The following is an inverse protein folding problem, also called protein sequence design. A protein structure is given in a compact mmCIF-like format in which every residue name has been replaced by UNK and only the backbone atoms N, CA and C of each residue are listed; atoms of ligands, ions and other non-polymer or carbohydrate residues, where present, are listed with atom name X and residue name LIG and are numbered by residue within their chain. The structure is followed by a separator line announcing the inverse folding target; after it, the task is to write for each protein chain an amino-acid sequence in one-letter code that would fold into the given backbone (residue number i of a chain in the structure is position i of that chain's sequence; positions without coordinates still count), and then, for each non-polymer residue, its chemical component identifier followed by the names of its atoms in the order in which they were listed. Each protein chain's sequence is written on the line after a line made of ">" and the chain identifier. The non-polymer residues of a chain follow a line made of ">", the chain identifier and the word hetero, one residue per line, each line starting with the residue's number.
data_IF_022317738835
#
_entry.id   IF_022317738835
#
_cell.length_a   1.000
_cell.length_b   1.000
_cell.length_c   1.000
_cell.angle_alpha   90.00
_cell.angle_beta   90.00
_cell.angle_gamma   90.00
#
_symmetry.space_group_name_H-M   'P 1'
#
loop_
_entity.id
_entity.type
_entity.pdbx_description
1 polymer ?
#
# COMPACT_ATOMS: atom_id res chain seq x y z
N UNK A 1 -59.46 10.37 20.48
CA UNK A 1 -58.40 11.66 19.27
C UNK A 1 -56.83 11.16 19.72
N UNK A 2 -56.10 10.67 18.82
CA UNK A 2 -54.87 9.98 19.37
C UNK A 2 -54.06 11.15 18.09
N UNK A 3 -53.30 12.04 19.29
CA UNK A 3 -52.29 12.91 18.69
C UNK A 3 -51.23 12.51 18.13
N UNK A 4 -50.86 11.75 17.48
CA UNK A 4 -49.24 11.31 16.56
C UNK A 4 -49.38 11.74 15.28
N UNK A 5 -49.43 12.69 14.10
CA UNK A 5 -48.98 13.16 13.41
C UNK A 5 -49.18 14.34 13.24
N UNK A 6 -47.76 15.33 12.65
CA UNK A 6 -47.55 16.25 12.37
C UNK A 6 -47.85 16.68 10.83
N UNK A 7 -47.87 17.70 10.25
CA UNK A 7 -48.84 17.61 8.70
C UNK A 7 -47.66 17.28 8.09
N UNK A 8 -46.24 16.50 7.80
CA UNK A 8 -46.04 16.10 6.99
C UNK A 8 -45.87 14.72 6.79
N UNK A 9 -46.58 13.35 7.77
CA UNK A 9 -46.64 12.20 7.35
C UNK A 9 -45.63 11.30 8.18
N UNK A 10 -45.05 12.63 8.86
CA UNK A 10 -42.95 11.40 9.31
C UNK A 10 -44.00 11.49 10.49
N UNK A 11 -43.79 9.71 11.20
CA UNK A 11 -44.45 9.49 12.51
C UNK A 11 -43.20 10.00 13.45
N UNK A 12 -43.22 11.09 14.65
CA UNK A 12 -43.15 11.82 15.43
C UNK A 12 -41.64 10.42 16.16
N UNK A 13 -41.75 9.35 16.17
CA UNK A 13 -40.54 8.49 16.53
C UNK A 13 -39.58 8.50 15.61
N UNK A 14 -39.93 9.06 14.52
CA UNK A 14 -38.50 8.44 12.99
C UNK A 14 -38.23 10.25 13.53
N UNK A 15 -39.22 10.99 13.66
CA UNK A 15 -37.51 12.25 13.81
C UNK A 15 -37.15 12.74 15.56
N UNK A 16 -37.90 11.68 16.53
CA UNK A 16 -36.76 11.32 17.42
C UNK A 16 -35.81 10.93 17.47
N UNK A 17 -35.90 9.38 16.64
CA UNK A 17 -34.75 8.21 16.32
C UNK A 17 -33.63 9.21 15.62
N UNK A 18 -34.23 10.15 14.81
CA UNK A 18 -32.88 10.85 13.82
C UNK A 18 -32.55 11.69 14.67
N UNK A 19 -32.83 12.51 15.89
CA UNK A 19 -32.54 13.43 16.32
C UNK A 19 -31.54 12.64 17.62
N UNK A 20 -31.87 11.34 18.04
CA UNK A 20 -31.17 10.78 18.93
C UNK A 20 -30.21 10.21 18.19
N UNK A 21 -30.20 9.70 17.27
CA UNK A 21 -28.85 9.41 16.31
C UNK A 21 -28.01 10.40 16.27
N UNK A 22 -28.62 11.62 15.33
CA UNK A 22 -27.26 12.84 15.21
C UNK A 22 -26.62 12.99 16.89
N UNK A 23 -27.38 13.08 17.86
CA UNK A 23 -27.36 13.27 19.39
C UNK A 23 -26.12 12.83 19.77
N UNK A 24 -26.36 11.33 19.50
CA UNK A 24 -25.56 10.14 20.17
C UNK A 24 -24.13 9.73 18.73
N UNK A 25 -23.97 10.41 17.68
CA UNK A 25 -22.77 10.46 16.69
C UNK A 25 -22.23 12.12 17.16
N UNK A 26 -23.17 13.08 17.89
CA UNK A 26 -22.53 14.44 18.01
C UNK A 26 -22.07 14.18 18.99
N UNK A 27 -22.38 13.44 20.37
CA UNK A 27 -22.01 13.06 21.52
C UNK A 27 -20.54 11.97 21.33
N UNK A 28 -20.12 11.33 20.53
CA UNK A 28 -19.63 10.26 20.11
C UNK A 28 -18.31 10.86 19.78
N UNK A 29 -19.01 12.27 18.85
CA UNK A 29 -18.20 12.85 17.48
C UNK A 29 -17.28 14.27 19.06
N UNK A 30 -17.98 14.47 19.54
CA UNK A 30 -17.97 15.52 20.60
C UNK A 30 -16.64 14.16 22.06
N UNK A 31 -17.01 13.48 22.41
CA UNK A 31 -16.33 12.35 23.39
C UNK A 31 -14.71 11.92 22.50
N UNK A 32 -15.05 11.43 21.56
CA UNK A 32 -13.85 11.17 20.84
C UNK A 32 -12.97 12.64 20.50
N UNK A 33 -13.40 13.92 19.87
CA UNK A 33 -12.47 14.96 19.94
C UNK A 33 -12.02 15.21 21.08
N UNK A 34 -12.40 15.62 22.96
CA UNK A 34 -13.13 16.93 23.44
C UNK A 34 -11.85 15.79 25.23
N UNK A 35 -12.32 14.07 24.86
CA UNK A 35 -11.63 13.44 25.69
C UNK A 35 -10.35 12.53 25.10
N UNK A 36 -9.16 13.28 25.16
CA UNK A 36 -7.89 12.19 25.21
C UNK A 36 -8.04 11.28 26.36
N UNK A 37 -7.94 9.76 25.73
CA UNK A 37 -8.03 8.64 27.10
C UNK A 37 -6.98 8.82 27.77
N UNK A 38 -6.89 9.22 28.97
CA UNK A 38 -6.45 10.05 30.18
C UNK A 38 -6.06 8.64 30.87
N UNK A 39 -4.62 8.45 30.36
CA UNK A 39 -3.69 7.28 30.51
C UNK A 39 -2.74 7.19 29.77
N UNK A 40 -1.84 6.97 30.49
CA UNK A 40 -0.07 6.72 29.90
C UNK A 40 -0.14 5.07 29.34
N UNK A 41 -1.05 4.49 29.13
CA UNK A 41 -1.17 3.16 28.33
C UNK A 41 -2.50 2.85 27.34
N UNK A 42 -2.49 4.09 26.97
CA UNK A 42 -4.01 4.45 25.65
C UNK A 42 -3.72 4.03 24.52
N UNK A 43 -2.50 3.63 24.25
CA UNK A 43 -1.90 3.24 22.71
C UNK A 43 -2.11 2.00 22.22
N UNK A 44 -2.24 0.93 23.37
CA UNK A 44 -2.13 -0.60 23.39
C UNK A 44 -3.29 -1.07 23.45
N UNK A 45 -4.62 -0.52 24.18
CA UNK A 45 -5.83 -1.14 24.29
C UNK A 45 -6.67 -0.62 22.96
N UNK A 46 -6.55 0.44 22.59
CA UNK A 46 -7.66 0.36 21.47
C UNK A 46 -6.99 0.04 20.01
N UNK A 47 -7.99 -0.90 19.56
CA UNK A 47 -7.60 -1.60 18.62
C UNK A 47 -7.31 -0.28 17.25
N UNK A 48 -6.70 -0.74 15.93
CA UNK A 48 -6.37 -0.62 14.53
C UNK A 48 -7.71 0.46 13.99
N UNK A 49 -8.81 -0.12 14.45
CA UNK A 49 -9.75 0.82 13.87
C UNK A 49 -10.24 2.36 14.52
N UNK A 50 -9.96 2.04 16.08
CA UNK A 50 -10.50 3.12 16.52
C UNK A 50 -8.94 4.19 16.64
N UNK A 51 -7.98 3.61 16.37
CA UNK A 51 -6.84 5.04 16.27
C UNK A 51 -6.93 5.13 15.19
N UNK A 52 -7.10 4.76 13.97
CA UNK A 52 -7.53 5.64 12.71
C UNK A 52 -8.67 6.65 12.66
N UNK A 53 -9.83 5.54 13.45
CA UNK A 53 -11.07 6.42 13.83
C UNK A 53 -10.90 7.76 14.17
N UNK A 54 -10.04 7.89 15.31
CA UNK A 54 -9.53 9.10 15.83
C UNK A 54 -8.62 9.91 15.19
N UNK A 55 -8.14 9.29 14.28
CA UNK A 55 -6.94 10.44 13.60
C UNK A 55 -7.64 11.01 12.73
N UNK A 56 -8.80 10.05 12.10
CA UNK A 56 -9.84 10.94 10.56
C UNK A 56 -10.75 11.97 10.97
N UNK A 57 -10.69 12.26 12.33
CA UNK A 57 -11.37 13.18 12.98
C UNK A 57 -10.75 14.45 13.90
N UNK A 58 -9.12 14.33 13.74
CA UNK A 58 -8.34 15.02 13.89
C UNK A 58 -7.45 15.91 12.55
N UNK A 59 -7.42 14.94 11.47
CA UNK A 59 -6.89 15.74 10.64
C UNK A 59 -7.56 17.26 10.21
N UNK A 60 -6.42 17.76 9.80
CA UNK A 60 -6.87 19.41 9.14
C UNK A 60 -6.51 19.41 7.65
N UNK A 61 -5.98 18.53 7.18
CA UNK A 61 -6.19 18.39 5.37
C UNK A 61 -5.49 16.80 5.56
N UNK A 62 -6.47 16.17 4.82
CA UNK A 62 -7.61 16.82 4.15
C UNK A 62 -8.59 16.99 5.64
N UNK A 63 -9.25 17.67 5.58
CA UNK A 63 -10.45 17.65 6.34
C UNK A 63 -11.48 16.61 6.88
N UNK A 64 -11.69 16.08 8.18
CA UNK A 64 -12.64 14.93 8.20
C UNK A 64 -13.57 14.63 7.18
N UNK A 65 -14.31 15.53 6.88
CA UNK A 65 -15.36 15.14 5.83
C UNK A 65 -14.95 14.91 4.65
N UNK A 66 -13.66 15.45 4.26
CA UNK A 66 -13.07 15.47 3.02
C UNK A 66 -12.49 13.53 2.86
N UNK A 67 -12.26 13.50 3.50
CA UNK A 67 -11.42 11.98 4.25
C UNK A 67 -12.33 10.99 3.78
N UNK A 68 -13.52 11.27 4.59
CA UNK A 68 -14.57 10.17 5.14
C UNK A 68 -15.44 10.49 3.12
N UNK A 69 -15.57 11.20 2.58
CA UNK A 69 -15.97 11.46 1.04
C UNK A 69 -14.84 10.52 0.55
N UNK A 70 -13.58 10.39 0.83
CA UNK A 70 -12.81 9.85 0.03
C UNK A 70 -12.62 8.55 0.14
N UNK A 71 -12.65 8.20 1.31
CA UNK A 71 -12.86 7.08 1.55
C UNK A 71 -14.37 6.20 1.29
N UNK A 72 -15.62 6.50 1.58
CA UNK A 72 -16.28 5.90 0.45
C UNK A 72 -16.17 5.76 -0.45
N UNK A 73 -15.81 7.06 -1.33
CA UNK A 73 -15.65 6.50 -2.92
C UNK A 73 -14.70 5.60 -3.11
N UNK A 74 -13.87 5.60 -2.48
CA UNK A 74 -12.85 4.53 -2.99
C UNK A 74 -13.16 3.02 -2.18
N UNK A 75 -13.94 2.91 -1.24
CA UNK A 75 -14.53 1.46 -0.63
C UNK A 75 -14.98 0.65 -1.48
N UNK A 76 -16.35 2.24 -2.09
CA UNK A 76 -17.39 1.42 -3.21
C UNK A 76 -17.44 2.19 -4.41
N UNK A 77 -16.48 1.71 -5.12
CA UNK A 77 -16.07 1.94 -6.57
C UNK A 77 -16.72 2.11 -7.78
N UNK A 78 -17.65 2.51 -8.73
CA UNK A 78 -18.29 1.96 -9.53
C UNK A 78 -17.29 0.98 -10.60
N UNK A 79 -18.48 0.05 -10.92
CA UNK A 79 -17.56 -1.02 -11.90
C UNK A 79 -16.56 -0.20 -12.56
N UNK A 80 -15.42 -1.38 -12.43
CA UNK A 80 -14.01 -0.90 -13.53
C UNK A 80 -14.31 -1.23 -14.75
N UNK A 81 -13.84 0.04 -15.55
CA UNK A 81 -13.99 -0.05 -16.90
C UNK A 81 -12.64 -0.62 -17.50
N UNK A 82 -11.49 -0.77 -16.53
CA UNK A 82 -10.70 -1.80 -16.99
C UNK A 82 -10.62 -2.98 -16.56
N UNK A 83 -10.01 -4.37 -17.43
CA UNK A 83 -10.13 -5.78 -16.99
C UNK A 83 -8.80 -6.34 -17.17
N UNK A 84 -8.72 -7.42 -16.64
CA UNK A 84 -7.27 -8.20 -17.09
C UNK A 84 -7.17 -8.54 -18.65
N UNK A 85 -8.16 -8.81 -19.57
CA UNK A 85 -8.10 -8.86 -20.78
C UNK A 85 -7.87 -7.39 -21.30
N UNK A 86 -7.93 -6.56 -20.71
CA UNK A 86 -7.67 -5.20 -21.14
C UNK A 86 -5.73 -4.73 -21.29
N UNK A 87 -4.99 -5.60 -20.34
CA UNK A 87 -3.76 -5.79 -20.54
C UNK A 87 -2.86 -6.14 -21.70
N UNK A 88 -2.32 -6.02 -22.67
CA UNK A 88 -1.93 -6.66 -23.66
C UNK A 88 -0.67 -7.53 -23.52
N UNK A 89 -0.62 -8.41 -24.91
CA UNK A 89 0.47 -9.14 -24.74
C UNK A 89 1.73 -8.94 -23.87
N UNK A 90 2.07 -10.02 -23.33
CA UNK A 90 3.40 -9.30 -21.74
C UNK A 90 4.78 -10.52 -22.53
N UNK A 91 4.35 -10.98 -23.79
CA UNK A 91 5.42 -11.73 -23.89
C UNK A 91 7.06 -11.62 -24.22
N UNK A 92 7.92 -11.62 -23.56
CA UNK A 92 9.52 -10.84 -23.79
C UNK A 92 9.62 -10.14 -22.54
N UNK A 93 8.60 -9.77 -21.58
CA UNK A 93 8.79 -8.79 -20.54
C UNK A 93 8.38 -9.76 -19.35
N UNK A 94 9.94 -9.34 -18.38
CA UNK A 94 10.16 -9.75 -17.33
C UNK A 94 9.84 -8.81 -16.28
N UNK A 95 9.07 -9.57 -15.08
CA UNK A 95 8.06 -8.86 -14.19
C UNK A 95 8.35 -9.41 -13.13
N UNK A 96 8.59 -8.59 -11.50
CA UNK A 96 8.44 -8.89 -10.33
C UNK A 96 8.10 -8.27 -9.34
N UNK A 97 6.84 -9.20 -9.04
CA UNK A 97 5.84 -8.72 -7.72
C UNK A 97 6.28 -9.61 -6.25
N UNK A 98 6.69 -8.45 -5.70
CA UNK A 98 7.33 -8.93 -3.93
C UNK A 98 5.82 -9.01 -3.80
N UNK A 99 5.86 -9.93 -2.57
CA UNK A 99 4.30 -10.66 -1.74
C UNK A 99 3.58 -11.20 -3.20
N UNK A 100 4.10 -11.89 -4.24
CA UNK A 100 3.39 -12.89 -5.43
C UNK A 100 2.35 -13.71 -4.25
N UNK A 101 3.20 -14.18 -3.77
CA UNK A 101 2.38 -15.66 -3.03
C UNK A 101 1.33 -15.17 -2.47
N UNK A 102 0.45 -14.56 -2.14
CA UNK A 102 -0.67 -14.35 -1.58
C UNK A 102 -1.58 -12.97 -2.26
N UNK A 103 -2.93 -12.87 -1.86
CA UNK A 103 -3.97 -11.66 -1.52
C UNK A 103 -3.58 -11.38 -2.74
N UNK A 104 -3.13 -9.63 -2.95
CA UNK A 104 -3.06 -8.57 -4.54
C UNK A 104 -2.04 -9.11 -4.77
N UNK A 105 -1.00 -9.59 -4.34
CA UNK A 105 0.36 -10.37 -5.09
C UNK A 105 0.09 -11.29 -6.63
N UNK A 106 -0.70 -12.35 -5.47
CA UNK A 106 -1.09 -13.23 -6.19
C UNK A 106 -1.69 -13.18 -7.50
N UNK A 107 -2.89 -12.29 -7.06
CA UNK A 107 -4.02 -12.27 -8.32
C UNK A 107 -3.50 -11.54 -9.71
N UNK A 108 -2.40 -10.25 -9.22
CA UNK A 108 -1.26 -9.70 -9.98
C UNK A 108 -0.69 -10.68 -10.74
N UNK A 109 -0.15 -11.37 -10.46
CA UNK A 109 1.01 -12.28 -10.56
C UNK A 109 0.03 -13.60 -11.39
N UNK A 110 -1.02 -13.43 -11.30
CA UNK A 110 -2.04 -14.73 -12.26
C UNK A 110 -2.58 -14.18 -13.43
N UNK A 111 -2.58 -12.87 -12.96
CA UNK A 111 -2.93 -12.10 -14.72
C UNK A 111 -1.70 -11.71 -15.60
N UNK A 112 -0.40 -11.39 -15.04
CA UNK A 112 0.85 -11.63 -15.80
C UNK A 112 0.95 -12.32 -16.42
N UNK A 113 0.95 -13.91 -15.64
CA UNK A 113 1.58 -14.99 -16.46
C UNK A 113 0.39 -15.60 -17.45
N UNK A 114 -0.94 -15.56 -17.05
CA UNK A 114 -2.33 -15.17 -18.42
C UNK A 114 -2.12 -14.08 -18.90
N UNK A 115 -0.90 -13.30 -19.57
CA UNK A 115 -0.56 -12.79 -20.52
C UNK A 115 0.56 -12.61 -20.84
N UNK A 116 1.35 -13.68 -20.59
CA UNK A 116 2.47 -14.34 -21.27
C UNK A 116 3.33 -13.73 -20.94
N UNK A 117 3.34 -12.57 -19.74
CA UNK A 117 5.03 -12.18 -19.20
C UNK A 117 5.80 -13.79 -18.22
N UNK A 118 7.08 -13.38 -18.12
CA UNK A 118 7.93 -14.11 -17.17
C UNK A 118 7.88 -13.35 -15.97
N UNK A 119 7.34 -14.36 -14.95
CA UNK A 119 7.19 -13.43 -13.51
C UNK A 119 7.64 -14.02 -12.42
N UNK A 120 8.58 -13.50 -11.80
CA UNK A 120 9.06 -13.61 -10.37
C UNK A 120 8.22 -13.23 -9.73
N UNK A 121 8.13 -14.56 -8.52
CA UNK A 121 7.58 -14.31 -7.15
C UNK A 121 8.33 -13.73 -6.18
N UNK A 122 8.94 -12.73 -5.68
CA UNK A 122 9.72 -12.43 -4.86
C UNK A 122 9.18 -12.75 -2.75
N UNK A 123 9.29 -13.43 -2.21
CA UNK A 123 8.45 -13.39 -1.20
C UNK A 123 9.66 -14.27 0.00
N UNK A 124 9.14 -14.19 1.30
CA UNK A 124 9.41 -14.64 2.46
C UNK A 124 9.59 -16.27 3.04
N UNK A 125 8.64 -16.61 2.22
CA UNK A 125 7.95 -18.28 2.95
C UNK A 125 8.62 -19.31 0.96
N UNK A 126 9.62 -20.23 1.14
CA UNK A 126 9.84 -20.61 0.05
C UNK A 126 8.52 -21.57 -0.01
N UNK A 127 7.88 -22.21 1.31
CA UNK A 127 7.02 -23.24 1.08
C UNK A 127 5.70 -22.42 0.44
N UNK A 128 5.39 -21.11 0.98
CA UNK A 128 4.11 -20.75 0.53
C UNK A 128 4.27 -20.12 -0.55
N UNK A 129 5.31 -19.79 -1.27
CA UNK A 129 6.18 -19.33 -2.90
C UNK A 129 5.73 -21.01 -3.37
N UNK A 130 6.41 -21.86 -3.07
CA UNK A 130 6.24 -22.75 -3.99
C UNK A 130 4.71 -23.26 -4.17
N UNK A 131 3.45 -23.66 -3.06
CA UNK A 131 2.79 -23.76 -3.20
C UNK A 131 1.87 -23.11 -3.97
N UNK A 132 1.63 -21.55 -3.87
CA UNK A 132 1.54 -20.49 -4.76
C UNK A 132 1.90 -20.67 -6.20
N UNK A 133 3.08 -20.97 -6.54
CA UNK A 133 3.42 -21.36 -7.90
C UNK A 133 2.82 -22.94 -8.83
N UNK A 134 2.42 -23.44 -7.77
CA UNK A 134 1.75 -24.69 -8.42
C UNK A 134 0.35 -24.46 -8.55
N UNK A 135 -0.14 -23.30 -7.41
CA UNK A 135 -1.76 -23.47 -7.96
C UNK A 135 -1.69 -22.50 -9.55
N UNK A 136 -0.58 -21.24 -9.43
CA UNK A 136 -0.68 -20.17 -10.47
C UNK A 136 -0.29 -21.18 -11.91
N UNK A 137 0.64 -22.42 -12.08
CA UNK A 137 0.66 -22.86 -12.75
C UNK A 137 -0.13 -23.84 -13.49
N UNK A 138 -1.35 -24.25 -12.43
CA UNK A 138 -2.59 -24.77 -12.83
C UNK A 138 -3.51 -23.86 -13.17
N UNK A 139 -3.71 -22.64 -12.78
CA UNK A 139 -5.04 -21.62 -13.10
C UNK A 139 -4.37 -20.85 -14.64
N UNK A 140 -2.47 -20.98 -14.87
CA UNK A 140 -2.37 -20.04 -16.07
C UNK A 140 -1.36 -20.82 -17.07
N UNK A 141 -1.55 -21.96 -16.80
CA UNK A 141 -0.51 -23.12 -17.59
C UNK A 141 0.98 -22.47 -17.91
N UNK A 142 1.22 -21.51 -16.97
CA UNK A 142 2.57 -21.06 -16.99
C UNK A 142 3.56 -21.16 -15.83
N UNK A 143 4.51 -20.72 -15.46
CA UNK A 143 4.85 -21.23 -14.27
C UNK A 143 5.75 -19.90 -13.56
N UNK A 144 6.13 -19.37 -12.18
CA UNK A 144 6.36 -18.38 -12.10
C UNK A 144 7.75 -18.56 -11.43
N UNK A 145 8.83 -17.99 -11.10
CA UNK A 145 9.91 -18.16 -11.18
C UNK A 145 9.97 -17.40 -9.19
N UNK A 146 10.80 -18.51 -8.21
CA UNK A 146 10.60 -18.02 -6.78
C UNK A 146 11.98 -17.31 -6.85
N UNK A 147 11.86 -16.09 -6.11
CA UNK A 147 12.68 -15.28 -5.22
C UNK A 147 12.74 -15.36 -3.28
N UNK A 148 13.83 -15.81 -3.01
CA UNK A 148 13.79 -15.46 -1.41
C UNK A 148 13.73 -14.05 -1.14
N UNK A 149 12.70 -13.61 -0.23
CA UNK A 149 12.98 -12.42 -0.54
C UNK A 149 12.17 -12.05 1.39
N UNK A 150 13.21 -10.95 2.27
CA UNK A 150 13.15 -10.72 3.51
C UNK A 150 12.98 -8.94 3.14
N UNK A 151 11.92 -8.39 3.34
CA UNK A 151 12.43 -6.93 3.32
C UNK A 151 12.72 -6.21 4.28
N UNK A 152 12.86 -6.97 5.16
CA UNK A 152 13.39 -6.74 7.01
C UNK A 152 14.69 -6.35 6.95
N UNK A 153 15.50 -7.57 6.00
CA UNK A 153 16.59 -7.65 6.43
C UNK A 153 17.28 -7.21 4.80
N UNK A 154 18.16 -6.55 5.10
CA UNK A 154 19.07 -5.80 3.77
C UNK A 154 19.92 -6.80 3.41
N UNK A 155 20.46 -7.99 4.00
CA UNK A 155 21.49 -8.99 3.71
C UNK A 155 20.43 -10.20 2.54
N UNK A 156 19.30 -9.98 2.84
CA UNK A 156 17.60 -11.03 2.09
C UNK A 156 17.67 -9.91 0.81
N UNK A 157 17.61 -8.55 0.61
CA UNK A 157 17.05 -7.47 -0.15
C UNK A 157 18.66 -7.71 -0.98
N UNK A 158 19.67 -7.86 -0.50
CA UNK A 158 20.80 -7.66 -1.65
C UNK A 158 21.10 -9.40 -2.20
N UNK A 159 20.94 -10.45 -1.32
CA UNK A 159 20.67 -11.67 -1.53
C UNK A 159 19.69 -11.76 -3.12
N UNK A 160 18.80 -11.35 -2.80
CA UNK A 160 17.36 -11.29 -3.85
C UNK A 160 17.71 -10.46 -5.13
N UNK A 161 18.60 -9.17 -4.92
CA UNK A 161 18.78 -8.21 -6.04
C UNK A 161 19.58 -8.86 -7.24
N UNK A 162 20.73 -9.67 -6.39
CA UNK A 162 22.12 -10.23 -6.97
C UNK A 162 21.21 -11.68 -7.30
N UNK A 163 20.78 -12.23 -7.04
CA UNK A 163 20.06 -13.51 -6.98
C UNK A 163 19.25 -13.62 -8.90
N UNK A 164 18.71 -12.42 -8.90
CA UNK A 164 17.77 -11.74 -9.88
C UNK A 164 18.82 -11.87 -11.25
N UNK A 165 19.49 -10.49 -10.83
CA UNK A 165 20.45 -9.98 -11.57
C UNK A 165 21.11 -10.89 -12.12
N UNK A 166 21.50 -12.42 -11.79
CA UNK A 166 22.15 -13.49 -11.50
C UNK A 166 21.49 -14.40 -13.40
N UNK A 167 20.19 -13.85 -13.36
CA UNK A 167 18.71 -14.77 -14.15
C UNK A 167 18.84 -13.77 -15.42
N UNK A 168 18.16 -12.55 -14.67
CA UNK A 168 17.97 -11.37 -15.54
C UNK A 168 18.46 -10.09 -16.11
N UNK A 169 18.89 -9.96 -16.82
CA UNK A 169 19.81 -8.53 -17.03
C UNK A 169 18.28 -7.72 -17.29
N UNK A 170 17.52 -7.57 -17.50
CA UNK A 170 16.64 -6.71 -18.06
C UNK A 170 14.92 -6.95 -17.03
N UNK A 171 14.69 -6.10 -16.20
CA UNK A 171 13.51 -5.85 -15.20
C UNK A 171 12.64 -5.14 -15.98
N UNK A 172 11.27 -5.32 -16.73
CA UNK A 172 10.42 -4.64 -17.15
C UNK A 172 9.53 -3.76 -16.41
N UNK A 173 8.65 -4.57 -15.43
CA UNK A 173 8.00 -3.93 -14.32
C UNK A 173 8.18 -4.77 -13.01
N UNK A 174 8.41 -3.61 -12.23
CA UNK A 174 8.69 -3.72 -10.82
C UNK A 174 6.95 -3.44 -9.62
N UNK A 175 6.63 -4.63 -9.01
CA UNK A 175 5.34 -4.53 -8.31
C UNK A 175 5.78 -4.51 -7.06
N UNK A 176 6.19 -3.03 -6.12
CA UNK A 176 6.12 -2.89 -4.63
C UNK A 176 5.42 -3.31 -4.14
N UNK A 177 4.69 -4.36 -3.60
CA UNK A 177 3.00 -4.79 -3.46
C UNK A 177 3.26 -5.54 -1.86
N UNK A 178 4.58 -6.44 -1.78
CA UNK A 178 4.75 -6.94 0.00
C UNK A 178 4.36 -6.00 0.91
N UNK A 179 3.60 -5.96 2.09
CA UNK A 179 3.08 -5.11 2.91
C UNK A 179 2.84 -5.78 4.06
N UNK A 180 2.87 -5.31 5.44
CA UNK A 180 2.71 -5.22 6.56
C UNK A 180 1.49 -4.41 7.22
N UNK A 181 0.46 -4.53 7.81
CA UNK A 181 -0.73 -3.86 8.62
C UNK A 181 -0.49 -4.12 9.89
N UNK A 182 -0.47 -3.39 10.74
CA UNK A 182 -0.22 -3.49 12.39
C UNK A 182 0.18 -4.24 13.17
N UNK A 183 1.74 -4.77 12.87
CA UNK A 183 2.42 -5.82 13.25
C UNK A 183 2.27 -5.13 15.23
N UNK A 184 2.52 -6.14 16.01
CA UNK A 184 2.85 -5.81 17.58
C UNK A 184 3.78 -4.73 17.45
N UNK A 185 3.70 -3.51 18.43
CA UNK A 185 4.50 -2.67 18.81
C UNK A 185 6.05 -2.89 19.36
N UNK A 186 5.74 -4.03 19.39
CA UNK A 186 7.13 -4.77 20.27
C UNK A 186 7.95 -5.49 19.36
N UNK A 187 7.39 -5.94 17.83
CA UNK A 187 8.09 -6.13 16.59
C UNK A 187 8.59 -5.22 16.39
N UNK A 188 9.99 -5.05 16.47
CA UNK A 188 11.43 -4.14 15.63
C UNK A 188 12.24 -4.82 14.53
N UNK A 189 12.51 -4.46 14.19
CA UNK A 189 14.04 -5.32 13.18
C UNK A 189 15.10 -5.31 14.22
N UNK A 190 16.11 -6.20 13.23
CA UNK A 190 17.00 -6.48 14.33
C UNK A 190 18.01 -4.98 14.55
N UNK A 191 17.88 -4.28 13.29
CA UNK A 191 18.53 -3.11 13.46
C UNK A 191 18.03 -1.36 13.93
N UNK A 192 16.83 -1.74 15.28
CA UNK A 192 16.27 -0.90 15.87
C UNK A 192 14.93 -0.26 15.17
N UNK A 193 14.43 -0.28 13.94
CA UNK A 193 13.88 0.16 13.07
C UNK A 193 12.39 -0.43 13.12
N UNK A 194 11.20 0.47 13.32
CA UNK A 194 10.09 0.18 13.13
C UNK A 194 9.76 -1.32 11.81
N UNK A 195 9.30 -1.87 12.65
CA UNK A 195 8.52 -3.38 11.29
C UNK A 195 7.76 -2.52 10.06
N UNK A 196 6.71 -1.64 10.00
CA UNK A 196 6.35 -1.64 9.19
C UNK A 196 6.58 -0.60 8.34
N UNK A 197 7.63 0.38 8.63
CA UNK A 197 8.19 1.55 8.10
C UNK A 197 9.73 0.44 6.92
N UNK A 198 10.13 -0.32 7.60
CA UNK A 198 10.99 -1.64 6.84
C UNK A 198 10.66 -2.02 5.94
N UNK A 199 9.69 -3.17 6.51
CA UNK A 199 8.86 -3.73 5.33
C UNK A 199 8.35 -2.95 4.14
N UNK A 200 7.75 -2.11 4.39
CA UNK A 200 6.86 -0.93 3.50
C UNK A 200 7.35 -0.07 2.58
N UNK A 201 8.63 0.45 2.66
CA UNK A 201 9.32 1.43 2.72
C UNK A 201 10.15 1.19 2.31
N UNK A 202 11.30 1.08 3.43
CA UNK A 202 12.49 0.93 3.46
C UNK A 202 13.18 -0.12 2.44
N UNK A 203 12.97 -1.42 2.74
CA UNK A 203 12.51 -2.61 2.04
C UNK A 203 12.75 -2.13 0.34
N UNK A 204 11.68 -1.88 -0.08
CA UNK A 204 11.32 -2.02 -1.24
C UNK A 204 11.76 -0.23 -1.91
N UNK A 205 12.31 0.34 -1.11
CA UNK A 205 13.14 1.61 -1.74
C UNK A 205 14.36 0.60 -2.00
N UNK A 206 15.31 0.05 -0.94
CA UNK A 206 16.44 -0.39 -0.89
C UNK A 206 16.33 -1.61 -2.56
N UNK A 207 15.57 -2.77 -2.61
CA UNK A 207 15.56 -3.52 -3.65
C UNK A 207 15.34 -2.63 -4.75
N UNK A 208 14.26 -1.61 -4.73
CA UNK A 208 14.40 -0.88 -6.50
C UNK A 208 15.77 0.00 -6.74
N UNK A 209 16.55 0.19 -5.87
CA UNK A 209 17.83 0.90 -5.98
C UNK A 209 18.80 -0.29 -6.32
N UNK A 210 18.59 -1.45 -5.83
CA UNK A 210 19.96 -1.95 -6.50
C UNK A 210 19.50 -3.15 -7.67
N UNK A 211 18.16 -2.88 -8.10
CA UNK A 211 17.56 -3.28 -9.50
C UNK A 211 17.48 -2.50 -10.25
N UNK A 212 17.84 -1.35 -9.97
CA UNK A 212 17.35 -0.08 -10.71
C UNK A 212 18.74 -0.59 -12.35
N UNK A 213 19.97 -1.16 -12.52
CA UNK A 213 20.67 -1.33 -13.34
C UNK A 213 19.45 -2.41 -14.66
N UNK A 214 18.82 -3.14 -14.17
CA UNK A 214 17.59 -3.85 -14.64
C UNK A 214 16.71 -3.44 -14.88
N UNK A 215 15.94 -2.32 -14.21
CA UNK A 215 14.81 -1.25 -14.71
C UNK A 215 15.51 -0.24 -15.54
N UNK A 216 16.93 -0.27 -15.70
CA UNK A 216 17.40 0.68 -16.93
C UNK A 216 17.26 0.04 -18.05
N UNK A 217 18.06 -1.50 -17.86
CA UNK A 217 18.03 -2.22 -19.34
C UNK A 217 16.85 -2.32 -19.94
N UNK A 218 15.41 -2.54 -18.83
CA UNK A 218 14.46 -3.26 -19.38
C UNK A 218 13.43 -1.81 -20.16
N UNK A 219 14.01 -0.96 -19.93
CA UNK A 219 13.17 0.68 -20.29
C UNK A 219 13.83 0.68 -21.62
N UNK A 220 15.10 0.38 -22.02
CA UNK A 220 15.87 0.56 -23.30
C UNK A 220 15.28 -0.58 -24.22
N UNK A 221 15.08 -1.84 -23.97
CA UNK A 221 14.87 -2.71 -24.45
C UNK A 221 13.29 -3.20 -25.09
N UNK A 222 12.61 -1.99 -24.39
CA UNK A 222 10.65 -1.79 -24.18
C UNK A 222 10.60 -1.06 -25.60
N UNK A 223 9.53 -1.80 -25.90
CA UNK A 223 8.97 -0.74 -27.33
C UNK A 223 8.85 0.59 -27.47
N UNK A 224 8.18 1.29 -26.08
CA UNK A 224 8.34 2.08 -25.78
C UNK A 224 8.94 2.99 -24.66
N UNK A 225 10.14 2.84 -24.59
CA UNK A 225 11.65 3.20 -24.00
C UNK A 225 11.20 3.20 -22.91
N UNK A 226 9.87 2.63 -22.31
CA UNK A 226 10.06 2.53 -20.32
C UNK A 226 10.18 1.01 -20.09
N UNK A 227 10.40 1.24 -18.38
CA UNK A 227 9.97 0.35 -17.43
C UNK A 227 8.95 0.65 -16.52
N UNK A 228 8.57 0.38 -15.57
CA UNK A 228 7.32 0.65 -14.50
C UNK A 228 7.49 -0.07 -13.47
N UNK A 229 7.60 1.18 -12.27
CA UNK A 229 7.38 0.56 -11.19
C UNK A 229 6.09 1.16 -10.04
N UNK A 230 5.78 0.10 -9.42
CA UNK A 230 4.18 0.23 -9.28
C UNK A 230 4.07 0.31 -7.70
N UNK A 231 3.97 1.17 -6.70
CA UNK A 231 4.56 0.81 -4.97
C UNK A 231 2.54 0.89 -4.86
N UNK A 232 2.31 -0.44 -3.89
CA UNK A 232 1.29 -0.23 -2.91
C UNK A 232 0.90 0.60 -1.89
N UNK A 233 0.16 1.70 -1.93
CA UNK A 233 -0.10 2.49 -1.47
C UNK A 233 -2.05 2.11 -0.32
N UNK A 234 -2.46 2.68 0.22
CA UNK A 234 -4.02 2.85 0.59
C UNK A 234 -4.72 4.39 0.62
N UNK A 235 -5.90 4.23 0.73
CA UNK A 235 -6.23 5.26 0.85
C UNK A 235 -6.30 5.96 2.17
N UNK A 236 -5.74 5.01 3.37
CA UNK A 236 -5.43 5.60 4.68
C UNK A 236 -4.28 6.59 4.68
N UNK A 237 -3.33 6.64 3.20
CA UNK A 237 -2.24 7.26 3.43
C UNK A 237 -2.68 9.12 3.80
N UNK A 238 -4.18 9.44 3.59
CA UNK A 238 -4.75 10.83 3.56
C UNK A 238 -4.23 11.36 5.32
N UNK A 239 -4.36 10.55 5.97
CA UNK A 239 -4.38 10.66 7.46
C UNK A 239 -2.83 10.84 8.35
N UNK A 240 -1.91 10.68 7.79
CA UNK A 240 -0.73 11.04 8.15
C UNK A 240 0.14 11.63 7.13
N UNK A 241 1.39 11.54 7.76
CA UNK A 241 2.49 12.34 7.64
C UNK A 241 3.82 11.76 7.69
N UNK A 242 5.20 12.04 6.74
CA UNK A 242 5.95 11.10 7.58
C UNK A 242 6.84 12.27 8.84
N UNK A 243 6.66 11.42 9.64
CA UNK A 243 7.27 11.77 11.43
C UNK A 243 8.99 10.71 11.20
N UNK A 244 9.84 11.63 11.28
CA UNK A 244 10.77 10.97 11.33
C UNK A 244 11.71 10.90 12.65
N UNK A 245 11.05 10.91 13.53
CA UNK A 245 11.58 10.39 14.98
C UNK A 245 10.61 9.33 15.43
N UNK A 246 10.03 8.86 14.67
CA UNK A 246 9.14 7.43 14.79
C UNK A 246 9.64 6.02 14.16
N UNK A 247 10.59 6.52 13.34
CA UNK A 247 11.15 5.28 12.11
C UNK A 247 12.18 4.70 12.91
N UNK A 248 12.42 5.02 13.89
CA UNK A 248 13.32 4.09 14.72
C UNK A 248 12.53 3.99 16.25
N UNK A 249 12.74 2.65 16.76
CA UNK A 249 12.09 2.79 18.44
C UNK A 249 12.37 3.10 19.44
N UNK A 250 11.16 3.63 20.13
CA UNK A 250 11.41 4.57 21.34
C UNK A 250 10.19 5.64 21.16
N UNK A 251 10.03 5.90 22.15
CA UNK A 251 8.91 6.76 22.78
C UNK A 251 7.56 7.22 22.07
N UNK A 252 8.66 8.14 20.89
CA UNK A 252 7.43 9.11 20.03
C UNK A 252 7.02 7.58 19.21
N UNK A 253 7.46 6.89 18.60
CA UNK A 253 7.22 5.88 17.59
C UNK A 253 6.10 4.27 18.43
N UNK A 254 6.21 4.49 19.90
CA UNK A 254 5.03 3.77 20.46
C UNK A 254 3.59 4.53 20.79
N UNK A 255 3.66 5.91 21.22
CA UNK A 255 3.34 6.71 21.17
C UNK A 255 2.14 6.91 19.83
N UNK A 256 2.56 6.75 18.69
CA UNK A 256 2.21 7.29 17.24
C UNK A 256 1.07 5.96 17.12
N UNK A 257 1.41 4.63 17.82
CA UNK A 257 0.52 3.43 17.70
C UNK A 257 0.60 2.59 16.41
N UNK A 258 -0.06 1.27 15.73
CA UNK A 258 -0.20 0.63 14.96
C UNK A 258 -0.44 1.65 13.64
N UNK A 259 -1.64 2.03 14.04
CA UNK A 259 -2.65 2.91 12.73
C UNK A 259 -1.98 3.77 12.27
N UNK A 260 -1.14 4.64 13.21
CA UNK A 260 -0.26 5.74 12.29
C UNK A 260 0.79 5.28 11.84
N UNK A 261 1.74 4.14 12.15
CA UNK A 261 2.55 3.73 11.74
C UNK A 261 2.69 3.27 10.24
N UNK A 262 1.61 2.35 10.39
CA UNK A 262 0.90 1.74 9.05
C UNK A 262 0.74 3.05 7.98
N UNK A 263 -0.18 3.94 8.56
CA UNK A 263 -0.43 5.29 7.68
C UNK A 263 0.60 6.22 7.11
N UNK A 264 1.52 6.43 8.16
CA UNK A 264 2.91 7.21 7.77
C UNK A 264 3.76 6.18 6.73
N UNK A 265 3.23 4.62 6.56
CA UNK A 265 4.09 4.16 5.61
C UNK A 265 3.62 4.20 4.00
N UNK A 266 1.97 3.70 4.31
CA UNK A 266 1.39 4.10 3.12
C UNK A 266 1.44 5.55 2.08
N UNK A 267 1.56 6.53 3.27
CA UNK A 267 2.04 7.77 3.05
C UNK A 267 3.31 8.18 2.32
N UNK A 268 4.81 7.61 2.54
CA UNK A 268 5.47 7.57 2.39
C UNK A 268 5.39 6.92 0.65
N UNK A 269 5.24 5.87 0.61
CA UNK A 269 4.96 4.98 -0.16
C UNK A 269 4.78 5.50 -1.80
N UNK A 270 3.84 6.71 -1.19
CA UNK A 270 3.76 7.97 -2.45
C UNK A 270 4.48 8.35 -2.56
N UNK A 271 5.06 9.42 -1.61
CA UNK A 271 6.10 10.76 -1.60
C UNK A 271 7.28 9.27 -2.30
N UNK A 272 8.04 8.59 -2.14
CA UNK A 272 8.72 7.74 -2.51
C UNK A 272 8.36 7.68 -4.12
N UNK A 273 7.06 6.99 -4.66
CA UNK A 273 7.03 6.74 -6.16
C UNK A 273 7.15 8.39 -6.58
N UNK A 274 6.82 9.33 -6.04
CA UNK A 274 6.95 10.40 -6.49
C UNK A 274 7.91 11.18 -6.98
N UNK A 275 9.03 10.91 -5.91
CA UNK A 275 10.16 11.04 -5.66
C UNK A 275 11.28 10.29 -7.05
N UNK A 276 11.03 9.08 -7.17
CA UNK A 276 11.43 8.36 -8.30
C UNK A 276 11.31 8.69 -9.50
N UNK A 277 9.67 9.04 -9.32
CA UNK A 277 9.03 9.85 -10.62
C UNK A 277 10.29 10.72 -11.31
N UNK A 278 10.17 11.75 -10.44
CA UNK A 278 11.26 13.05 -10.77
C UNK A 278 12.77 12.43 -11.44
N UNK A 279 13.31 11.48 -10.20
CA UNK A 279 15.02 11.45 -10.55
C UNK A 279 15.04 10.57 -11.64
N UNK A 280 14.33 9.43 -12.33
CA UNK A 280 14.47 8.72 -13.54
C UNK A 280 13.46 8.26 -13.84
N UNK A 281 12.66 9.53 -14.23
CA UNK A 281 11.65 9.40 -15.38
C UNK A 281 12.57 10.16 -17.50
N UNK A 282 12.83 10.83 -17.05
CA UNK A 282 14.05 10.97 -17.62
C UNK A 282 14.78 10.09 -18.64
N UNK A 283 15.07 9.11 -17.99
CA UNK A 283 15.66 7.74 -17.76
C UNK A 283 15.16 6.78 -18.46
N UNK A 284 13.61 6.50 -18.40
CA UNK A 284 12.36 5.97 -19.16
C UNK A 284 12.00 5.01 -17.86
N UNK A 285 12.17 5.31 -16.90
CA UNK A 285 11.29 4.63 -15.44
C UNK A 285 10.77 5.70 -15.00
N UNK A 286 8.57 4.90 -15.20
CA UNK A 286 7.53 5.32 -14.88
C UNK A 286 7.55 4.91 -13.50
N UNK A 287 7.48 5.31 -12.40
CA UNK A 287 6.60 5.55 -11.51
C UNK A 287 5.46 5.82 -10.94
N UNK A 288 4.82 4.84 -10.46
CA UNK A 288 3.34 5.01 -9.67
C UNK A 288 3.35 4.56 -8.32
N UNK A 289 2.25 5.27 -7.99
CA UNK A 289 1.73 4.93 -6.99
C UNK A 289 0.13 4.39 -6.69
N UNK A 290 -0.25 2.99 -6.39
CA UNK A 290 -1.36 2.56 -6.37
C UNK A 290 -2.35 2.43 -4.96
N UNK A 291 -3.71 2.29 -4.64
CA UNK A 291 -4.39 2.07 -3.55
C UNK A 291 -5.04 0.94 -4.43
N UNK A 292 -4.89 -0.26 -4.16
CA UNK A 292 -5.55 -1.58 -4.59
C UNK A 292 -7.21 -1.80 -4.37
N UNK A 293 -7.71 -0.69 -2.98
CA UNK A 293 -9.22 -1.11 -2.51
C UNK A 293 -8.28 -1.46 -1.26
N UNK A 294 -9.85 -1.75 -0.52
CA UNK A 294 -10.71 -2.76 0.46
C UNK A 294 -10.58 -3.77 0.10
N UNK A 295 -9.85 -5.11 0.69
CA UNK A 295 -9.98 -6.30 -0.21
C UNK A 295 -9.88 -7.07 1.09
N UNK A 296 -10.68 -8.45 1.12
CA UNK A 296 -10.51 -10.00 1.84
C UNK A 296 -9.13 -10.21 1.82
N UNK A 297 -7.64 -9.82 2.38
CA UNK A 297 -6.57 -10.57 2.36
C UNK A 297 -6.01 -10.39 3.64
N UNK A 298 -5.18 -11.79 3.35
CA UNK A 298 -4.00 -12.05 5.01
C UNK A 298 -3.37 -10.92 5.01
N UNK A 299 -3.56 -9.46 4.64
CA UNK A 299 -3.04 -8.29 5.12
C UNK A 299 -3.59 -8.09 6.58
N UNK A 300 -5.01 -8.61 6.82
CA UNK A 300 -5.65 -8.35 8.11
C UNK A 300 -5.20 -9.46 9.20
N UNK A 301 -4.40 -9.63 9.00
CA UNK A 301 -3.97 -11.11 9.78
C UNK A 301 -3.72 -10.63 11.41
N UNK A 302 -2.95 -9.21 11.23
CA UNK A 302 -2.69 -8.92 12.87
C UNK A 302 -3.91 -7.91 13.54
N UNK A 303 -5.22 -8.01 12.68
CA UNK A 303 -6.53 -6.99 12.95
C UNK A 303 -7.71 -7.73 13.96
N UNK A 304 -7.80 -7.45 15.10
CA UNK A 304 -9.16 -8.01 16.07
C UNK A 304 -9.71 -8.93 15.30
N UNK A 305 -10.97 -9.18 15.93
CA UNK A 305 -12.20 -9.81 15.33
C UNK A 305 -13.02 -8.75 15.21
N UNK A 306 -12.91 -7.74 15.89
CA UNK A 306 -14.10 -6.32 15.79
C UNK A 306 -13.80 -5.47 14.76
N UNK A 307 -12.54 -5.31 14.84
CA UNK A 307 -11.93 -4.85 13.33
C UNK A 307 -12.44 -4.91 12.36
N UNK A 308 -11.72 -6.86 12.09
CA UNK A 308 -12.68 -7.26 10.74
C UNK A 308 -14.18 -7.25 10.85
N UNK A 309 -14.87 -7.56 11.78
CA UNK A 309 -16.33 -6.76 11.23
C UNK A 309 -16.57 -6.07 10.97
N UNK A 310 -15.77 -4.85 11.15
CA UNK A 310 -16.79 -3.50 10.87
C UNK A 310 -16.07 -2.76 9.66
N UNK A 311 -15.42 -4.35 9.02
CA UNK A 311 -14.14 -3.72 7.60
C UNK A 311 -15.19 -4.41 6.77
N UNK A 312 -15.63 -5.42 7.07
CA UNK A 312 -16.09 -6.32 6.08
C UNK A 312 -17.22 -6.05 4.78
N UNK A 313 -18.38 -5.11 5.24
CA UNK A 313 -19.20 -4.50 4.66
C UNK A 313 -18.89 -3.94 3.27
N UNK A 314 -17.03 -3.34 3.30
CA UNK A 314 -16.27 -2.70 2.49
C UNK A 314 -15.55 -3.60 1.93
N UNK A 315 -15.44 -4.71 1.96
CA UNK A 315 -14.59 -5.87 1.69
C UNK A 315 -14.78 -6.35 0.23
N UNK A 316 -13.88 -6.08 -0.81
CA UNK A 316 -14.33 -7.17 -1.73
C UNK A 316 -13.21 -8.15 -2.56
N UNK A 317 -13.25 -9.32 -2.88
CA UNK A 317 -12.98 -10.14 -3.93
C UNK A 317 -11.40 -9.58 -4.02
N UNK A 318 -10.22 -10.17 -2.91
CA UNK A 318 -8.92 -10.45 -3.70
C UNK A 318 -8.48 -10.13 -5.12
N UNK A 319 -9.12 -10.51 -6.12
CA UNK A 319 -9.49 -10.15 -7.88
C UNK A 319 -9.24 -9.22 -8.29
N UNK A 320 -10.16 -8.45 -7.55
CA UNK A 320 -10.59 -6.89 -8.03
C UNK A 320 -9.73 -5.77 -7.61
N UNK A 321 -8.18 -6.49 -6.55
CA UNK A 321 -7.43 -5.64 -6.09
C UNK A 321 -6.09 -5.78 -6.81
N UNK A 322 -6.11 -6.58 -7.97
CA UNK A 322 -4.96 -6.69 -9.09
C UNK A 322 -5.86 -5.68 -10.31
N UNK A 323 -7.02 -4.90 -10.61
CA UNK A 323 -6.93 -4.01 -11.23
C UNK A 323 -6.27 -2.99 -11.23
N UNK A 324 -6.24 -2.27 -10.40
CA UNK A 324 -5.81 -1.29 -10.17
C UNK A 324 -4.09 -1.55 -10.61
N UNK A 325 -2.97 -2.05 -9.85
CA UNK A 325 -1.88 -2.29 -9.60
C UNK A 325 -1.60 -2.43 -11.22
N UNK A 326 -2.27 -3.85 -11.59
CA UNK A 326 -2.39 -3.95 -13.75
C UNK A 326 -2.34 -2.31 -14.68
N UNK A 327 -3.17 -1.78 -14.21
CA UNK A 327 -4.00 -1.07 -15.01
C UNK A 327 -2.55 0.00 -14.68
N UNK A 328 -1.83 0.35 -13.77
CA UNK A 328 -0.75 1.15 -13.82
C UNK A 328 0.34 0.80 -13.95
N UNK A 329 0.74 -0.64 -13.68
CA UNK A 329 2.02 -1.24 -14.62
C UNK A 329 1.88 -1.96 -16.32
N UNK A 330 0.88 -2.32 -16.58
CA UNK A 330 0.85 -3.11 -17.43
C UNK A 330 -0.32 -2.41 -18.43
N UNK A 331 -0.98 -1.92 -18.37
CA UNK A 331 -2.01 -1.24 -19.42
C UNK A 331 -1.21 -0.82 -20.52
N UNK A 332 -1.80 -0.69 -22.05
CA UNK A 332 -1.64 0.22 -22.88
C UNK A 332 -0.80 1.46 -22.74
N UNK A 333 -1.86 2.22 -21.63
CA UNK A 333 -1.50 3.22 -21.54
C UNK A 333 -0.38 3.73 -20.13
N UNK A 334 0.09 2.79 -19.39
CA UNK A 334 1.03 2.82 -18.57
C UNK A 334 2.08 3.74 -19.02
N UNK A 335 2.91 3.70 -20.04
CA UNK A 335 4.01 4.50 -20.34
C UNK A 335 3.56 5.78 -20.20
N UNK A 336 2.62 6.65 -19.40
CA UNK A 336 2.62 8.13 -19.59
C UNK A 336 2.29 8.66 -18.41
N UNK A 337 1.77 7.54 -17.23
CA UNK A 337 1.55 7.54 -15.84
C UNK A 337 2.76 7.94 -14.85
N UNK A 338 3.42 8.50 -15.39
CA UNK A 338 4.92 8.60 -14.73
C UNK A 338 4.34 9.75 -13.35
N UNK A 339 4.65 9.43 -12.24
CA UNK A 339 4.40 10.05 -11.37
C UNK A 339 3.05 10.08 -10.32
N UNK A 340 1.96 9.64 -11.47
CA UNK A 340 0.44 9.40 -10.90
C UNK A 340 -0.10 8.71 -9.73
N UNK A 341 -1.03 8.63 -9.05
CA UNK A 341 -1.55 8.14 -8.33
C UNK A 341 -2.84 7.27 -8.39
N UNK A 342 -3.03 5.90 -8.55
CA UNK A 342 -4.43 5.62 -8.82
C UNK A 342 -5.27 4.68 -7.79
N UNK A 343 -6.44 5.16 -7.83
CA UNK A 343 -7.61 4.59 -6.76
C UNK A 343 -8.43 3.38 -7.59
N UNK A 344 -9.16 2.72 -7.08
CA UNK A 344 -9.94 1.68 -7.24
C UNK A 344 -11.36 2.03 -7.97
N UNK A 345 -11.96 1.51 -9.31
CA UNK A 345 -11.02 0.36 -9.49
C UNK A 345 -9.89 0.89 -11.25
N UNK A 346 -8.97 1.12 -10.90
CA UNK A 346 -8.06 2.07 -12.46
C UNK A 346 -8.53 2.78 -12.75
N UNK A 347 -8.50 4.15 -11.54
CA UNK A 347 -8.99 5.52 -11.96
C UNK A 347 -7.74 6.41 -11.45
N UNK A 348 -7.43 7.25 -12.38
CA UNK A 348 -6.63 8.39 -11.73
C UNK A 348 -7.25 9.41 -10.16
N UNK A 349 -6.36 9.22 -9.49
CA UNK A 349 -6.76 9.76 -7.90
C UNK A 349 -5.89 10.69 -7.53
N UNK A 350 -6.49 12.05 -6.87
CA UNK A 350 -5.61 13.12 -6.32
C UNK A 350 -5.33 12.50 -4.60
N UNK A 351 -3.77 12.21 -4.86
CA UNK A 351 -3.42 11.91 -3.31
C UNK A 351 -3.23 13.02 -2.16
N UNK A 352 -2.76 12.70 -1.23
CA UNK A 352 -2.79 14.33 -0.25
C UNK A 352 -1.60 14.74 -0.74
N UNK A 353 -2.10 16.41 -1.23
CA UNK A 353 -1.01 17.32 -1.47
C UNK A 353 0.59 17.28 -1.22
N UNK A 354 0.66 17.12 0.06
CA UNK A 354 2.45 17.55 0.17
C UNK A 354 2.74 15.90 0.09
N UNK A 355 2.44 14.79 -0.52
CA UNK A 355 3.22 13.28 -1.27
C UNK A 355 4.02 13.88 -2.13
N UNK A 356 3.23 15.13 -2.82
CA UNK A 356 3.82 15.97 -4.13
C UNK A 356 4.46 16.41 -3.91
N UNK A 357 5.21 17.31 -2.49
CA UNK A 357 6.14 18.06 -2.54
C UNK A 357 7.37 17.64 -2.76
N UNK A 358 7.94 18.53 -3.46
CA UNK A 358 9.37 17.63 -3.42
C UNK A 358 10.85 18.15 -2.70
N UNK A 359 10.48 18.76 -1.57
CA UNK A 359 11.54 19.11 -0.48
C UNK A 359 10.90 17.72 0.46
N UNK A 360 9.64 17.25 0.58
CA UNK A 360 9.57 15.95 1.56
C UNK A 360 10.02 15.09 0.68
N UNK A 361 9.85 14.62 -0.51
CA UNK A 361 10.56 13.98 -1.36
C UNK A 361 11.65 13.44 -1.07
N UNK A 362 12.57 14.83 -1.22
CA UNK A 362 14.39 14.62 -1.29
C UNK A 362 14.37 14.13 0.54
N UNK A 363 13.55 15.12 1.59
CA UNK A 363 14.33 14.48 2.88
C UNK A 363 13.81 13.13 3.24
N UNK A 364 12.93 12.53 2.63
CA UNK A 364 12.49 11.33 2.57
C UNK A 364 13.79 10.35 1.78
N UNK A 365 13.88 11.12 0.42
CA UNK A 365 15.13 9.94 -0.02
C UNK A 365 16.64 10.19 0.50
N UNK A 366 16.53 11.18 0.72
CA UNK A 366 17.98 11.57 1.68
C UNK A 366 18.30 11.04 2.88
N UNK A 367 17.06 9.92 3.87
CA UNK A 367 16.77 9.66 4.70
C UNK A 367 16.90 8.22 4.26
N UNK A 368 16.45 7.46 3.31
CA UNK A 368 16.39 6.49 2.96
C UNK A 368 17.70 5.99 2.13
N UNK A 369 18.12 6.88 1.72
CA UNK A 369 20.00 6.51 1.05
C UNK A 369 20.76 6.32 2.82
N UNK A 370 20.87 7.75 3.60
CA UNK A 370 21.45 7.24 4.50
C UNK A 370 21.36 5.88 5.36
N UNK A 371 20.26 5.23 5.85
CA UNK A 371 19.75 4.79 6.22
C UNK A 371 20.35 3.00 5.46
N UNK A 372 20.07 2.99 4.43
CA UNK A 372 20.13 1.73 3.37
C UNK A 372 21.91 1.55 3.10
N UNK A 373 23.07 2.82 2.70
CA UNK A 373 24.42 3.13 2.59
C UNK A 373 24.97 2.16 3.24
N UNK A 374 24.43 2.71 4.76
CA UNK A 374 25.13 2.11 6.31
C UNK A 374 25.28 0.83 5.83
N UNK A 375 24.17 0.62 5.95
CA UNK A 375 23.61 -1.06 5.87
C UNK A 375 24.63 -2.04 4.92
N UNK A 376 24.90 -1.27 3.87
CA UNK A 376 25.94 -2.17 2.67
C UNK A 376 27.03 -1.79 3.49
N UNK A 377 27.25 -0.79 4.52
CA UNK A 377 28.89 -0.39 4.25
C UNK A 377 29.26 -1.03 5.87
N UNK A 378 28.71 -1.08 6.91
CA UNK A 378 28.96 -1.77 8.40
C UNK A 378 29.15 -3.36 8.07
N UNK A 379 29.14 -4.05 7.20
CA UNK A 379 28.90 -5.45 6.64
C UNK A 379 30.28 -5.72 5.68
N UNK A 380 31.77 -4.77 5.47
CA UNK A 380 32.62 -4.96 5.20
C UNK A 380 33.91 -5.11 6.45
N UNK A 381 33.45 -5.37 7.44
CA UNK A 381 34.33 -5.35 8.73
C UNK A 381 34.09 -6.69 9.59
#
# INVERSE_FOLDING_TARGET
>A
MNATTLASGVPVYTIATLLLTASFASALFFWLRVFPASGTHASDDAGFFLQALRLSLRTTSPSPLAFWKSHALQGFPPASAFSVDDVPDLSGKVVMVTGGNRGVGFETAKALLSRNAKVYIASRSADAATTAIAQLKEMTGREAFFIKLDLTSPRSVKAAAEEFLSKEAELHILYNNAGVLGPPLAQITADNYDHSWVTNVMGPYFLTTLLMPALLAGAKSSADGKARIVTISSVIHQLGRIDFDTLLDGPARIKLGQAGLYIQSKHANIVFSKELARRYGDRGIVSTAVNPGNLDTDLMRYLGRIDKMLLSSALHPAAFGALTPLYAGASAGSAQFNGKYFIPWAREGTPQPDTQDEIVGQKLWAWLEKHTQARVAFEKV
#
